data_IF_446293653566
#
_entry.id   IF_446293653566
#
_cell.length_a   1.000
_cell.length_b   1.000
_cell.length_c   1.000
_cell.angle_alpha   90.00
_cell.angle_beta   90.00
_cell.angle_gamma   90.00
#
_symmetry.space_group_name_H-M   'P 1'
#
loop_
_entity.id
_entity.type
_entity.pdbx_description
1 polymer ?
#
# COMPACT_ATOMS: atom_id res chain seq x y z
N UNK A 1 16.81 22.59 9.67
CA UNK A 1 16.52 22.19 8.74
C UNK A 1 15.65 20.49 8.68
N UNK A 2 14.11 21.02 8.28
CA UNK A 2 13.72 19.63 8.86
C UNK A 2 14.07 18.88 7.20
N UNK A 3 14.51 17.94 7.37
CA UNK A 3 14.77 16.53 6.38
C UNK A 3 13.58 16.38 5.55
N UNK A 4 13.15 15.89 4.45
CA UNK A 4 12.21 15.71 3.68
C UNK A 4 12.67 14.68 3.73
N UNK A 5 11.66 13.47 4.52
CA UNK A 5 11.95 12.16 4.57
C UNK A 5 11.11 11.70 3.41
N UNK A 6 11.86 10.72 2.52
CA UNK A 6 10.91 10.04 1.49
C UNK A 6 11.04 8.50 1.60
N UNK A 7 9.78 7.79 1.65
CA UNK A 7 9.71 6.31 1.71
C UNK A 7 10.22 5.84 0.30
N UNK A 8 10.04 4.73 0.03
CA UNK A 8 10.41 4.03 -1.46
C UNK A 8 9.59 2.82 -1.18
N UNK A 9 8.44 2.90 -1.77
CA UNK A 9 7.12 2.08 -2.14
C UNK A 9 6.65 1.00 -3.18
N UNK A 10 6.68 -0.23 -2.88
CA UNK A 10 6.71 -1.30 -3.63
C UNK A 10 5.48 -1.13 -4.43
N UNK A 11 4.99 -1.62 -5.69
CA UNK A 11 3.70 -0.90 -6.30
C UNK A 11 2.64 -2.40 -5.74
N UNK A 12 1.96 -2.61 -5.42
CA UNK A 12 0.63 -3.61 -5.21
C UNK A 12 0.12 -4.07 -6.60
N UNK A 13 -0.10 -3.62 -7.65
CA UNK A 13 -0.07 -4.20 -9.01
C UNK A 13 0.56 -4.36 -9.80
N UNK A 14 1.97 -3.61 -9.55
CA UNK A 14 2.82 -4.13 -10.58
C UNK A 14 4.23 -4.56 -10.06
N UNK A 15 4.64 -5.67 -10.30
CA UNK A 15 5.52 -6.30 -9.80
C UNK A 15 6.69 -5.60 -10.65
N UNK A 16 7.76 -5.39 -9.53
CA UNK A 16 9.37 -4.61 -9.44
C UNK A 16 8.79 -2.91 -10.08
N UNK A 17 7.70 -2.42 -10.32
CA UNK A 17 7.75 -0.71 -10.17
C UNK A 17 7.55 -0.93 -8.48
N UNK A 18 8.99 0.28 -8.71
CA UNK A 18 8.82 1.03 -7.44
C UNK A 18 8.62 2.74 -7.40
N UNK A 19 8.73 3.53 -6.44
CA UNK A 19 8.21 4.97 -6.30
C UNK A 19 8.44 5.59 -5.14
N UNK A 20 9.12 6.87 -5.01
CA UNK A 20 9.32 7.76 -4.02
C UNK A 20 8.05 8.49 -3.15
N UNK A 21 7.80 8.21 -1.83
CA UNK A 21 6.38 9.09 -1.21
C UNK A 21 6.99 10.01 -0.35
N UNK A 22 6.71 11.17 -0.62
CA UNK A 22 7.03 12.12 -0.40
C UNK A 22 6.09 12.76 1.20
N UNK A 23 6.66 12.46 2.47
CA UNK A 23 6.02 12.41 3.08
C UNK A 23 5.55 13.41 3.92
N UNK A 24 5.72 15.00 3.16
CA UNK A 24 5.59 15.89 3.75
C UNK A 24 4.20 16.70 2.46
N UNK A 25 4.37 16.47 1.51
CA UNK A 25 3.12 16.63 0.62
C UNK A 25 2.14 15.63 0.14
N UNK A 26 2.70 13.96 0.88
CA UNK A 26 1.50 13.04 0.79
C UNK A 26 1.44 12.41 -0.90
N UNK A 27 2.76 13.11 -1.87
CA UNK A 27 2.70 13.11 -3.22
C UNK A 27 3.79 11.29 -3.42
N UNK A 28 2.78 10.75 -4.64
CA UNK A 28 3.66 9.53 -4.97
C UNK A 28 4.95 10.36 -6.23
N UNK A 29 5.85 10.12 -6.17
CA UNK A 29 7.09 10.83 -7.06
C UNK A 29 8.00 9.73 -8.18
N UNK A 30 8.64 9.92 -8.91
CA UNK A 30 9.99 8.79 -9.52
C UNK A 30 9.06 7.03 -9.15
N UNK A 31 8.18 6.87 -10.48
CA UNK A 31 7.68 5.64 -10.56
C UNK A 31 8.79 5.53 -11.57
N UNK A 32 9.57 4.16 -10.71
CA UNK A 32 10.40 3.55 -11.93
C UNK A 32 10.03 2.00 -12.24
N UNK A 33 10.46 1.60 -13.39
CA UNK A 33 10.45 0.09 -13.45
C UNK A 33 11.91 -0.42 -12.76
N UNK A 34 12.15 -1.91 -12.15
CA UNK A 34 13.66 -2.35 -11.72
C UNK A 34 13.20 -3.65 -12.47
N UNK A 35 14.49 -3.62 -13.33
CA UNK A 35 14.38 -4.78 -14.27
C UNK A 35 14.78 -6.36 -13.70
N UNK A 36 15.03 -6.34 -12.37
CA UNK A 36 15.33 -7.83 -12.08
C UNK A 36 14.93 -7.54 -10.65
N UNK A 37 14.44 -8.84 -9.63
CA UNK A 37 14.00 -8.98 -8.56
C UNK A 37 14.64 -9.00 -8.06
N UNK A 38 15.91 -9.47 -7.57
CA UNK A 38 17.03 -9.02 -6.93
C UNK A 38 17.52 -7.68 -6.51
N UNK A 39 17.22 -6.69 -7.70
CA UNK A 39 17.26 -5.61 -7.33
C UNK A 39 16.50 -5.05 -6.15
N UNK A 40 15.47 -5.41 -5.65
CA UNK A 40 14.17 -4.83 -5.05
C UNK A 40 14.82 -5.59 -3.54
N UNK A 41 15.76 -6.23 -3.44
CA UNK A 41 16.91 -6.61 -1.78
C UNK A 41 17.84 -5.67 -1.87
N UNK A 42 18.15 -4.97 -2.62
CA UNK A 42 19.07 -3.48 -1.84
C UNK A 42 18.35 -2.81 -2.16
N UNK A 43 16.85 -2.27 -1.84
CA UNK A 43 15.83 -1.02 -1.65
C UNK A 43 15.11 -1.01 0.14
N UNK A 44 15.36 -0.61 0.50
CA UNK A 44 14.57 -0.39 1.59
C UNK A 44 13.04 0.12 1.37
N UNK A 45 12.34 -1.38 1.25
CA UNK A 45 10.73 -0.64 0.68
C UNK A 45 10.46 -0.79 2.33
N UNK A 46 9.57 0.83 2.50
CA UNK A 46 8.89 1.01 3.55
C UNK A 46 7.21 1.59 3.28
N UNK A 47 6.99 0.63 2.60
CA UNK A 47 5.24 0.49 2.43
C UNK A 47 5.13 -0.10 0.66
N UNK A 48 3.82 -0.14 0.36
CA UNK A 48 3.12 -0.53 -0.97
C UNK A 48 2.14 0.55 -1.18
N UNK A 49 1.94 1.14 -2.56
CA UNK A 49 0.98 1.78 -3.21
C UNK A 49 0.43 0.83 -4.25
N UNK A 50 -1.03 1.42 -4.30
CA UNK A 50 -1.80 0.71 -5.71
C UNK A 50 -2.69 1.78 -5.75
N UNK A 51 -3.71 0.99 -7.14
CA UNK A 51 -4.85 1.95 -7.56
C UNK A 51 -6.05 1.43 -7.17
N UNK A 52 -6.83 1.96 -6.34
CA UNK A 52 -8.37 1.59 -5.83
C UNK A 52 -9.31 2.88 -6.59
N UNK A 53 -10.39 2.76 -7.79
CA UNK A 53 -10.61 3.62 -8.46
C UNK A 53 -9.45 4.64 -9.25
N UNK A 54 -10.07 5.74 -9.41
CA UNK A 54 -9.52 6.74 -9.49
C UNK A 54 -8.48 7.18 -8.74
N UNK A 55 -8.24 6.87 -7.87
CA UNK A 55 -7.27 7.24 -6.62
C UNK A 55 -5.99 6.05 -6.14
N UNK A 56 -4.67 6.59 -6.07
CA UNK A 56 -3.46 6.15 -5.63
C UNK A 56 -4.26 5.79 -4.08
N UNK A 57 -3.33 5.10 -3.71
CA UNK A 57 -3.59 4.37 -1.79
C UNK A 57 -2.43 3.94 -1.42
N UNK A 58 -1.79 4.52 -0.42
CA UNK A 58 -0.36 4.39 0.52
C UNK A 58 -0.68 3.46 1.62
N UNK A 59 0.09 1.71 1.57
CA UNK A 59 -0.08 1.67 3.11
C UNK A 59 1.59 1.78 3.51
N UNK A 60 1.94 2.49 4.30
CA UNK A 60 3.62 2.47 4.67
C UNK A 60 3.47 2.82 6.28
N UNK A 61 4.54 2.47 6.87
CA UNK A 61 5.20 2.53 8.19
C UNK A 61 5.48 4.63 8.26
N UNK A 62 4.75 4.85 9.76
CA UNK A 62 5.09 6.01 10.01
C UNK A 62 6.03 5.90 10.18
N UNK A 63 6.22 7.78 10.96
CA UNK A 63 7.04 8.59 10.87
C UNK A 63 8.17 7.59 11.78
N UNK A 64 7.75 7.12 12.76
CA UNK A 64 8.24 6.36 13.71
C UNK A 64 8.59 4.92 13.61
N UNK A 65 8.40 4.46 12.14
CA UNK A 65 8.62 3.29 11.94
C UNK A 65 8.09 2.04 12.45
N UNK A 66 7.19 2.33 13.52
CA UNK A 66 6.06 1.19 14.45
C UNK A 66 4.91 1.05 14.16
N UNK A 67 4.23 1.43 13.60
CA UNK A 67 2.76 0.98 13.14
C UNK A 67 2.66 1.42 11.29
N UNK A 68 1.68 0.88 10.70
CA UNK A 68 1.23 0.93 9.42
C UNK A 68 0.39 1.94 9.69
N UNK A 69 0.70 3.01 8.59
CA UNK A 69 -0.21 4.30 8.31
C UNK A 69 -0.60 4.19 6.90
N UNK A 70 -2.21 4.25 6.88
CA UNK A 70 -2.77 4.36 5.64
C UNK A 70 -3.56 5.59 4.79
N UNK A 71 -3.16 6.24 3.73
CA UNK A 71 -3.72 7.26 3.48
C UNK A 71 -3.89 7.35 1.70
N UNK A 72 -4.21 8.60 1.21
CA UNK A 72 -4.33 8.59 -0.41
C UNK A 72 -3.57 9.85 -1.02
N UNK A 73 -2.88 9.59 -2.29
CA UNK A 73 -1.94 10.43 -2.63
C UNK A 73 -2.82 12.06 -2.50
N UNK A 74 -1.73 12.94 -2.14
CA UNK A 74 -1.94 14.30 -1.94
C UNK A 74 -3.43 14.11 -0.86
N UNK A 75 -3.52 13.51 -0.15
CA UNK A 75 -4.55 13.55 1.12
C UNK A 75 -3.99 13.26 2.59
N UNK A 76 -4.82 12.92 3.31
CA UNK A 76 -4.45 12.99 4.82
C UNK A 76 -4.05 11.12 4.97
N UNK A 77 -3.07 10.80 6.01
CA UNK A 77 -2.68 9.55 6.55
C UNK A 77 -3.24 9.16 7.98
N UNK A 78 -3.56 7.83 7.84
CA UNK A 78 -4.15 7.83 9.55
C UNK A 78 -3.36 6.52 9.71
N UNK A 79 -3.43 6.57 11.35
CA UNK A 79 -2.38 5.08 11.64
C UNK A 79 -3.90 3.71 11.66
N UNK A 80 -3.48 2.76 11.01
CA UNK A 80 -4.51 1.66 10.56
C UNK A 80 -5.18 1.00 11.59
N UNK A 81 -4.29 1.33 12.60
CA UNK A 81 -5.00 0.64 13.76
C UNK A 81 -6.14 2.02 15.15
N UNK A 82 -5.95 3.04 13.99
CA UNK A 82 -6.92 3.97 14.81
C UNK A 82 -8.18 4.32 13.48
N UNK A 83 -8.09 4.35 12.47
CA UNK A 83 -8.65 4.09 11.24
C UNK A 83 -9.70 2.93 11.33
N UNK A 84 -11.16 3.29 10.95
CA UNK A 84 -11.84 2.04 10.59
C UNK A 84 -11.46 1.74 8.88
N UNK A 85 -11.63 0.76 8.62
CA UNK A 85 -11.64 0.12 7.17
C UNK A 85 -12.86 -0.63 6.42
N UNK A 86 -13.65 -0.23 5.88
CA UNK A 86 -14.34 -1.30 5.32
C UNK A 86 -14.10 -1.61 4.10
N UNK A 87 -13.94 -2.83 3.27
CA UNK A 87 -14.73 -3.29 2.17
C UNK A 87 -15.94 -4.11 1.67
N UNK A 88 -16.64 -3.46 0.88
CA UNK A 88 -17.82 -4.08 0.63
C UNK A 88 -17.95 -4.29 -1.09
N UNK A 89 -18.39 -5.55 -1.14
CA UNK A 89 -18.50 -6.15 -2.74
C UNK A 89 -20.22 -5.69 -2.83
N UNK A 90 -20.21 -4.51 -3.92
CA UNK A 90 -21.80 -3.75 -4.19
C UNK A 90 -22.39 -5.02 -4.97
N UNK A 91 -21.33 -5.80 -6.16
CA UNK A 91 -21.95 -6.52 -7.19
C UNK A 91 -20.70 -8.00 -7.53
N UNK A 92 -20.99 -8.57 -8.53
CA UNK A 92 -20.19 -8.97 -9.08
C UNK A 92 -18.79 -8.52 -9.50
N UNK A 93 -19.25 -7.33 -9.90
CA UNK A 93 -17.89 -6.32 -10.45
C UNK A 93 -17.35 -5.32 -10.46
N UNK A 94 -17.86 -4.82 -8.77
CA UNK A 94 -17.58 -3.03 -8.64
C UNK A 94 -17.52 -4.21 -7.06
N UNK A 95 -16.39 -3.49 -6.23
CA UNK A 95 -16.49 -3.07 -4.81
C UNK A 95 -16.28 -1.85 -4.12
N UNK A 96 -15.98 -1.45 -3.16
CA UNK A 96 -16.34 -0.16 -2.15
C UNK A 96 -15.52 0.13 -1.15
N UNK A 97 -14.11 0.13 -1.30
CA UNK A 97 -13.50 0.83 0.27
C UNK A 97 -13.91 2.36 1.14
N UNK A 98 -13.87 1.84 2.35
CA UNK A 98 -14.38 2.98 3.09
C UNK A 98 -13.12 2.99 4.05
N UNK A 99 -12.77 4.30 4.11
CA UNK A 99 -12.21 4.89 5.44
C UNK A 99 -12.46 5.96 6.11
N UNK A 100 -12.62 5.42 7.64
CA UNK A 100 -13.28 6.17 8.40
C UNK A 100 -11.64 6.43 9.46
N UNK A 101 -12.10 8.20 9.66
CA UNK A 101 -11.05 8.54 11.17
C UNK A 101 -11.66 9.15 12.02
N UNK A 102 -12.40 9.86 12.62
CA UNK A 102 -12.84 10.66 13.67
C UNK A 102 -14.00 11.17 12.55
N UNK A 103 -14.04 12.65 11.95
CA UNK A 103 -14.79 13.22 11.18
C UNK A 103 -14.76 12.79 9.77
N UNK A 104 -13.28 12.27 9.27
CA UNK A 104 -13.45 12.10 8.16
C UNK A 104 -13.46 10.44 7.64
N UNK A 105 -14.54 10.96 7.00
CA UNK A 105 -14.92 9.37 5.98
C UNK A 105 -14.85 9.40 4.47
N UNK A 106 -13.90 8.87 3.47
CA UNK A 106 -13.92 8.89 2.58
C UNK A 106 -14.36 7.72 1.53
N UNK A 107 -14.85 7.30 0.74
CA UNK A 107 -15.31 5.58 0.30
C UNK A 107 -15.19 6.15 -1.59
N UNK A 108 -14.62 5.21 -2.28
CA UNK A 108 -14.07 4.70 -3.50
C UNK A 108 -14.85 3.65 -4.08
N UNK A 109 -15.43 3.75 -4.75
CA UNK A 109 -16.04 2.36 -5.73
C UNK A 109 -15.34 2.22 -6.99
N UNK A 110 -14.87 0.61 -7.26
CA UNK A 110 -13.76 0.24 -8.24
C UNK A 110 -14.22 -1.22 -8.62
N UNK A 111 -13.32 -1.15 -10.01
CA UNK A 111 -13.89 -2.46 -10.23
C UNK A 111 -13.22 -3.28 -9.25
N UNK A 112 -13.52 -4.79 -8.79
CA UNK A 112 -12.97 -5.78 -7.88
C UNK A 112 -12.99 -7.18 -8.97
N UNK A 113 -13.68 -6.62 -9.90
CA UNK A 113 -13.66 -8.12 -11.17
C UNK A 113 -11.88 -8.35 -11.75
N UNK A 114 -11.24 -9.56 -11.70
CA UNK A 114 -10.06 -9.50 -12.43
C UNK A 114 -10.07 -9.08 -13.74
N UNK A 115 -10.90 -9.68 -14.23
CA UNK A 115 -11.08 -8.99 -16.11
C UNK A 115 -11.23 -8.03 -16.53
N UNK A 116 -11.51 -7.24 -15.27
CA UNK A 116 -12.27 -5.99 -15.66
C UNK A 116 -10.83 -5.10 -15.46
N UNK A 117 -10.19 -5.35 -14.74
CA UNK A 117 -8.76 -4.62 -15.09
C UNK A 117 -7.80 -4.55 -15.67
N UNK A 118 -7.85 -3.85 -16.62
CA UNK A 118 -6.32 -3.41 -18.09
C UNK A 118 -4.72 -4.11 -17.01
N UNK A 119 -4.76 -5.02 -17.66
CA UNK A 119 -3.18 -5.49 -17.29
C UNK A 119 -2.82 -6.27 -18.09
N UNK A 120 -1.38 -6.35 -17.98
CA UNK A 120 -0.23 -6.61 -19.09
C UNK A 120 0.60 -7.77 -17.77
N UNK A 121 0.28 -8.59 -16.84
CA UNK A 121 0.64 -9.21 -16.21
C UNK A 121 -0.64 -10.79 -15.73
N UNK A 122 0.08 -12.16 -16.10
CA UNK A 122 -0.19 -13.35 -15.61
C UNK A 122 -0.81 -13.15 -13.63
N UNK A 123 -2.14 -12.90 -13.34
CA UNK A 123 -2.29 -13.11 -12.43
C UNK A 123 -2.56 -14.98 -11.66
N UNK A 124 -2.38 -15.80 -12.66
CA UNK A 124 -2.62 -17.20 -12.80
C UNK A 124 -1.93 -17.64 -11.23
N UNK A 125 -1.23 -16.58 -10.50
CA UNK A 125 -0.48 -17.34 -9.31
C UNK A 125 -1.09 -16.99 -8.24
N UNK A 126 -1.73 -16.02 -7.99
CA UNK A 126 -2.17 -14.99 -7.26
C UNK A 126 -3.25 -15.56 -5.89
N UNK A 127 -3.49 -14.94 -5.03
CA UNK A 127 -4.99 -15.05 -4.45
C UNK A 127 -5.60 -14.07 -4.78
N UNK A 128 -6.80 -14.49 -4.78
CA UNK A 128 -7.85 -13.38 -4.78
C UNK A 128 -7.84 -11.92 -4.05
N UNK A 129 -7.30 -12.09 -2.80
CA UNK A 129 -6.77 -10.65 -2.23
C UNK A 129 -5.80 -10.20 -2.29
N UNK A 130 -4.49 -10.68 -3.20
CA UNK A 130 -3.27 -10.16 -4.15
C UNK A 130 -3.57 -9.44 -5.25
N UNK A 131 -4.81 -9.36 -5.48
CA UNK A 131 -4.91 -8.52 -6.80
C UNK A 131 -6.26 -7.26 -6.28
N UNK A 132 -6.86 -7.56 -5.38
CA UNK A 132 -7.29 -6.37 -4.99
C UNK A 132 -6.99 -5.66 -3.77
N UNK A 133 -6.14 -4.19 -4.49
CA UNK A 133 -6.01 -3.68 -3.05
C UNK A 133 -6.78 -3.00 -1.82
N UNK A 134 -8.00 -2.63 -2.35
CA UNK A 134 -8.60 -2.41 -1.00
C UNK A 134 -9.30 -3.54 -0.40
N UNK A 135 -9.44 -4.89 -0.90
CA UNK A 135 -9.91 -5.96 -0.08
C UNK A 135 -8.33 -6.24 0.51
N UNK A 136 -7.17 -5.82 0.50
CA UNK A 136 -5.75 -6.38 0.66
C UNK A 136 -5.84 -5.24 2.19
N UNK A 137 -5.90 -4.20 1.62
CA UNK A 137 -5.97 -3.26 3.02
C UNK A 137 -6.88 -3.13 4.19
N UNK A 138 -8.28 -4.07 3.75
CA UNK A 138 -9.13 -4.56 4.60
C UNK A 138 -8.63 -5.51 5.35
N UNK A 139 -7.80 -6.71 4.88
CA UNK A 139 -7.27 -7.92 5.46
C UNK A 139 -6.20 -7.48 6.45
N UNK A 140 -5.41 -6.51 6.23
CA UNK A 140 -4.73 -5.72 7.02
C UNK A 140 -5.38 -5.63 8.32
N UNK A 141 -6.47 -4.63 7.83
CA UNK A 141 -7.48 -3.96 9.03
C UNK A 141 -7.69 -5.07 9.88
N UNK A 142 -7.88 -6.24 9.57
CA UNK A 142 -8.82 -7.39 10.34
C UNK A 142 -7.62 -8.59 10.76
N UNK A 143 -6.52 -8.70 10.16
CA UNK A 143 -5.71 -9.40 10.48
C UNK A 143 -4.70 -8.89 11.27
N UNK A 144 -4.53 -8.70 12.73
CA UNK A 144 -3.30 -8.18 13.31
C UNK A 144 -2.02 -9.09 13.09
N UNK A 145 -1.89 -10.29 12.70
CA UNK A 145 -0.83 -11.10 12.48
C UNK A 145 -0.22 -10.74 11.00
N UNK A 146 -0.83 -10.75 10.50
CA UNK A 146 -0.45 -10.18 9.13
C UNK A 146 0.27 -8.65 9.06
N UNK A 147 -0.75 -7.94 9.70
CA UNK A 147 0.37 -6.36 10.23
C UNK A 147 1.47 -6.31 10.98
N UNK A 148 1.64 -7.05 11.86
CA UNK A 148 2.83 -7.19 12.67
C UNK A 148 3.99 -8.07 12.27
N UNK A 149 3.58 -8.63 11.43
CA UNK A 149 4.87 -9.33 9.94
C UNK A 149 5.18 -8.23 9.11
N UNK A 150 4.28 -7.94 8.68
CA UNK A 150 4.41 -6.78 7.72
C UNK A 150 5.66 -5.62 8.45
N UNK A 151 5.10 -4.91 9.45
CA UNK A 151 5.89 -4.10 9.78
C UNK A 151 7.17 -4.42 10.51
N UNK A 152 6.97 -5.86 11.05
CA UNK A 152 8.41 -6.50 11.62
C UNK A 152 9.42 -6.25 10.12
N UNK A 153 8.58 -6.76 8.91
CA UNK A 153 9.28 -6.42 7.64
C UNK A 153 10.09 -5.75 6.75
N UNK A 154 9.09 -4.96 7.21
CA UNK A 154 9.28 -3.62 6.55
C UNK A 154 10.45 -2.49 7.47
N UNK A 155 10.14 -2.88 8.83
CA UNK A 155 11.24 -2.07 9.76
C UNK A 155 12.44 -2.70 10.00
N UNK A 156 12.88 -4.19 9.63
CA UNK A 156 14.10 -4.61 9.34
C UNK A 156 15.03 -4.94 8.03
N UNK A 157 14.14 -4.57 7.18
CA UNK A 157 14.20 -4.38 5.73
C UNK A 157 15.75 -2.78 5.90
N UNK A 158 15.52 -1.73 7.02
CA UNK A 158 16.38 -0.84 7.38
C UNK A 158 17.24 -1.07 7.78
N UNK A 159 17.31 -2.01 8.49
CA UNK A 159 18.86 -2.42 9.12
C UNK A 159 19.29 -3.89 8.42
N UNK A 160 18.85 -4.39 7.30
CA UNK A 160 19.88 -5.14 6.53
C UNK A 160 20.89 -4.25 6.03
N UNK A 161 21.08 -3.16 6.12
CA UNK A 161 22.82 -2.71 5.78
C UNK A 161 23.91 -3.44 6.77
N UNK A 162 23.70 -4.49 7.36
CA UNK A 162 25.24 -5.06 8.18
C UNK A 162 24.03 -6.15 8.50
N UNK A 163 24.77 -7.61 8.55
CA UNK A 163 24.66 -8.62 9.30
C UNK A 163 25.78 -9.81 8.87
N UNK A 164 27.17 -9.64 9.05
CA UNK A 164 28.13 -10.79 8.53
C UNK A 164 28.25 -10.97 6.91
#
# INVERSE_FOLDING_TARGET
MTETKILTLLSHDKWLDVADYRLSTHTIENIRHVDNPEDLKFLEISGRYGTVGSEKIVVSLDKSFRALVVGFEHDAQFALSNCDVQWTQLDETLAQLTITHGAYTRSLTYPHHRDWVEDDFNFDMSSYEDFDFGLWIYGLKTDPDLRQRLTQEWAGARHGGSIV
#
